data_IF_611220988260
#
_entry.id   IF_611220988260
#
_cell.length_a   1.000
_cell.length_b   1.000
_cell.length_c   1.000
_cell.angle_alpha   90.00
_cell.angle_beta   90.00
_cell.angle_gamma   90.00
#
_symmetry.space_group_name_H-M   'P 1'
#
loop_
_entity.id
_entity.type
_entity.pdbx_description
1 polymer ?
#
# COMPACT_ATOMS: atom_id res chain seq x y z
N UNK A 1 -22.77 -4.49 -10.36
CA UNK A 1 -22.37 -5.33 -10.18
C UNK A 1 -21.27 -5.73 -11.20
N UNK A 2 -22.16 -5.87 -12.40
CA UNK A 2 -20.99 -5.84 -13.88
C UNK A 2 -20.94 -4.75 -14.48
N UNK A 3 -21.23 -3.56 -14.21
CA UNK A 3 -20.61 -2.21 -14.47
C UNK A 3 -19.51 -1.83 -13.80
N UNK A 4 -19.41 -1.98 -12.20
CA UNK A 4 -18.41 -2.21 -11.10
C UNK A 4 -17.31 -2.69 -11.65
N UNK A 5 -17.78 -4.05 -11.89
CA UNK A 5 -16.55 -4.75 -12.33
C UNK A 5 -15.76 -4.57 -13.82
N UNK A 6 -16.34 -4.37 -14.56
CA UNK A 6 -16.20 -4.34 -16.10
C UNK A 6 -15.44 -2.69 -16.14
N UNK A 7 -15.90 -1.82 -14.84
CA UNK A 7 -14.83 -0.68 -14.44
C UNK A 7 -13.22 -1.37 -14.20
N UNK A 8 -13.22 -1.79 -13.17
CA UNK A 8 -12.04 -2.65 -12.74
C UNK A 8 -11.13 -3.52 -13.92
N UNK A 9 -11.94 -4.15 -14.69
CA UNK A 9 -11.08 -4.92 -15.99
C UNK A 9 -10.81 -3.91 -16.95
N UNK A 10 -11.17 -2.79 -16.99
CA UNK A 10 -11.03 -1.53 -18.04
C UNK A 10 -9.82 -0.70 -17.28
N UNK A 11 -9.76 -0.52 -15.92
CA UNK A 11 -8.13 -0.39 -15.81
C UNK A 11 -7.10 -0.77 -15.99
N UNK A 12 -6.58 -1.99 -16.36
CA UNK A 12 -5.90 -2.73 -16.89
C UNK A 12 -4.77 -2.27 -18.39
N UNK A 13 -5.63 -2.07 -18.93
CA UNK A 13 -5.04 -1.89 -20.65
C UNK A 13 -4.28 -0.67 -20.51
N UNK A 14 -4.59 0.79 -19.24
CA UNK A 14 -3.83 1.70 -19.55
C UNK A 14 -2.20 1.81 -18.63
N UNK A 15 -2.24 1.11 -17.44
CA UNK A 15 -1.43 0.82 -16.48
C UNK A 15 -0.22 -0.09 -16.91
N UNK A 16 -0.17 -0.48 -17.27
CA UNK A 16 0.61 -1.85 -17.43
C UNK A 16 0.85 -3.14 -16.44
N UNK A 17 0.15 -3.05 -15.38
CA UNK A 17 -0.48 -3.75 -14.26
C UNK A 17 -0.98 -4.96 -15.03
N UNK A 18 0.02 -6.26 -14.93
CA UNK A 18 -0.68 -7.61 -15.66
C UNK A 18 -1.25 -8.35 -15.52
N UNK A 19 -2.18 -8.08 -14.05
CA UNK A 19 -2.63 -9.23 -13.30
C UNK A 19 -3.72 -8.76 -12.22
N UNK A 20 -5.28 -7.54 -13.28
CA UNK A 20 -5.96 -7.18 -12.42
C UNK A 20 -6.81 -8.42 -13.13
N UNK A 21 -6.35 -9.56 -13.62
CA UNK A 21 -7.44 -10.61 -13.88
C UNK A 21 -8.05 -11.06 -12.26
N UNK A 22 -7.46 -11.23 -10.96
CA UNK A 22 -8.34 -11.96 -10.45
C UNK A 22 -8.60 -10.30 -9.56
N UNK A 23 -9.03 -9.23 -9.57
CA UNK A 23 -10.00 -8.41 -8.98
C UNK A 23 -11.13 -8.55 -8.99
N UNK A 24 -12.02 -8.96 -7.94
CA UNK A 24 -13.30 -8.95 -7.89
C UNK A 24 -14.05 -7.96 -7.38
N UNK A 25 -14.84 -7.48 -7.67
CA UNK A 25 -15.63 -7.03 -6.73
C UNK A 25 -16.82 -7.86 -6.72
N UNK A 26 -17.26 -7.97 -5.34
CA UNK A 26 -17.58 -9.18 -4.53
C UNK A 26 -19.48 -8.01 -3.70
N UNK A 27 -18.86 -6.96 -3.49
CA UNK A 27 -20.59 -6.71 -3.17
C UNK A 27 -20.24 -4.79 -2.75
N UNK A 28 -21.12 -4.21 -3.26
CA UNK A 28 -21.19 -2.47 -2.48
C UNK A 28 -21.38 -2.40 -1.33
N UNK A 29 -22.25 -2.89 -0.39
CA UNK A 29 -22.59 -2.99 0.98
C UNK A 29 -20.80 -3.34 1.59
N UNK A 30 -20.19 -2.48 2.97
CA UNK A 30 -19.18 -2.76 3.55
C UNK A 30 -19.45 -4.18 4.05
N UNK A 31 -20.41 -4.46 4.77
CA UNK A 31 -20.32 -5.56 5.44
C UNK A 31 -20.89 -6.94 4.47
N UNK A 32 -21.54 -7.14 3.90
CA UNK A 32 -21.70 -7.97 2.77
C UNK A 32 -20.53 -8.02 1.88
N UNK A 33 -19.50 -7.22 1.74
CA UNK A 33 -18.38 -7.27 1.08
C UNK A 33 -17.09 -7.85 1.77
N UNK A 34 -17.01 -7.52 3.05
CA UNK A 34 -16.25 -8.52 4.11
C UNK A 34 -16.58 -9.94 4.44
N UNK A 35 -17.99 -10.12 4.59
CA UNK A 35 -18.21 -11.59 4.37
C UNK A 35 -17.86 -12.21 3.19
N UNK A 36 -18.41 -11.81 2.46
CA UNK A 36 -17.41 -12.33 1.02
C UNK A 36 -16.31 -12.53 1.06
N UNK A 37 -15.56 -11.51 0.90
CA UNK A 37 -14.39 -11.27 1.00
C UNK A 37 -13.36 -13.13 1.46
N UNK A 38 -14.03 -12.67 3.06
CA UNK A 38 -13.58 -13.54 4.00
C UNK A 38 -14.15 -15.19 3.46
N UNK A 39 -14.84 -15.60 3.03
CA UNK A 39 -15.71 -17.00 2.08
C UNK A 39 -14.47 -17.49 0.88
N UNK A 40 -14.32 -16.23 0.36
CA UNK A 40 -12.80 -16.21 -0.43
C UNK A 40 -11.71 -16.68 -0.17
N UNK A 41 -11.17 -15.87 1.05
CA UNK A 41 -9.79 -16.26 1.68
C UNK A 41 -10.00 -17.48 2.36
N UNK A 42 -10.87 -17.82 2.69
CA UNK A 42 -10.74 -19.24 3.63
C UNK A 42 -10.83 -20.29 2.19
N UNK A 43 -11.00 -20.55 1.14
CA UNK A 43 -11.30 -21.46 0.35
C UNK A 43 -9.80 -21.41 -0.54
N UNK A 44 -8.79 -20.15 -0.91
CA UNK A 44 -8.14 -19.63 -1.66
C UNK A 44 -6.97 -19.78 -0.34
N UNK A 45 -5.60 -20.85 -0.90
CA UNK A 45 -4.31 -20.85 0.14
C UNK A 45 -3.75 -19.37 -0.10
N UNK A 46 -3.75 -18.19 0.43
CA UNK A 46 -3.19 -16.80 0.90
C UNK A 46 -1.69 -16.98 1.26
N UNK A 47 -0.63 -16.73 0.99
CA UNK A 47 1.02 -16.20 1.66
C UNK A 47 0.86 -14.70 2.30
N UNK A 48 0.07 -14.29 1.98
CA UNK A 48 0.12 -12.68 2.39
C UNK A 48 -1.07 -12.44 2.04
N UNK A 49 -2.21 -11.73 3.61
CA UNK A 49 -2.98 -10.69 3.30
C UNK A 49 -2.48 -9.26 3.54
N UNK A 50 -3.22 -8.50 2.43
CA UNK A 50 -2.90 -7.10 2.31
C UNK A 50 -4.30 -6.70 2.46
N UNK A 51 -4.48 -6.03 4.17
CA UNK A 51 -6.13 -4.89 3.82
C UNK A 51 -5.91 -3.21 3.63
N UNK A 52 -5.89 -3.24 2.61
CA UNK A 52 -5.56 -1.35 2.83
C UNK A 52 -6.69 -0.57 1.87
N UNK A 53 -7.26 0.32 2.79
CA UNK A 53 -8.03 1.29 2.31
C UNK A 53 -9.49 1.69 3.22
N UNK A 54 -10.12 2.12 2.90
CA UNK A 54 -11.63 3.44 4.32
C UNK A 54 -12.51 2.14 4.54
N UNK A 55 -11.88 1.26 5.56
CA UNK A 55 -12.84 0.40 6.69
C UNK A 55 -13.49 1.24 7.62
N UNK A 56 -14.70 0.93 7.81
CA UNK A 56 -15.20 1.23 9.31
C UNK A 56 -15.11 -0.20 10.26
N UNK A 57 -15.95 -0.51 10.67
CA UNK A 57 -16.31 -1.80 11.73
C UNK A 57 -16.09 -3.11 11.83
N UNK A 58 -16.82 -2.96 10.33
CA UNK A 58 -16.45 -4.13 9.11
C UNK A 58 -15.19 -4.66 8.97
N UNK A 59 -14.51 -3.94 9.01
CA UNK A 59 -13.15 -4.31 9.09
C UNK A 59 -12.49 -5.32 10.12
N UNK A 60 -13.02 -5.72 11.40
CA UNK A 60 -13.00 -6.67 12.59
C UNK A 60 -13.72 -7.77 11.82
N UNK A 61 -14.94 -7.64 11.11
CA UNK A 61 -15.41 -9.04 10.59
C UNK A 61 -14.14 -9.50 9.29
N UNK A 62 -13.69 -8.96 8.62
CA UNK A 62 -12.76 -9.23 7.63
C UNK A 62 -11.34 -9.56 7.79
N UNK A 63 -10.80 -8.63 9.45
CA UNK A 63 -9.38 -9.14 9.65
C UNK A 63 -9.53 -10.02 11.36
N UNK A 64 -10.84 -10.17 11.51
CA UNK A 64 -11.27 -11.35 12.64
C UNK A 64 -10.39 -12.84 12.34
N UNK A 65 -9.74 -13.70 13.35
CA UNK A 65 -9.40 -14.75 13.07
C UNK A 65 -10.07 -15.83 12.66
N UNK A 66 -9.06 -16.38 11.49
CA UNK A 66 -9.60 -17.32 10.60
C UNK A 66 -10.95 -18.55 11.02
N UNK A 67 -11.96 -18.93 9.95
CA UNK A 67 -12.44 -20.05 10.96
C UNK A 67 -12.05 -21.08 11.12
N UNK A 68 -11.98 -22.01 11.72
CA UNK A 68 -11.01 -23.33 12.34
C UNK A 68 -11.50 -24.47 11.36
N UNK A 69 -10.03 -24.12 10.60
CA UNK A 69 -9.84 -24.93 9.70
C UNK A 69 -9.43 -25.26 8.06
N UNK A 70 -9.06 -23.58 7.79
CA UNK A 70 -8.48 -23.04 6.78
C UNK A 70 -6.46 -22.64 7.12
N UNK A 71 -6.27 -23.23 5.54
CA UNK A 71 -5.30 -23.79 5.24
C UNK A 71 -3.84 -22.94 6.45
N UNK A 72 -2.94 -22.98 6.56
CA UNK A 72 -2.06 -21.69 7.42
C UNK A 72 -1.68 -21.46 6.53
N UNK A 73 -1.93 -19.73 6.72
CA UNK A 73 -0.96 -18.88 6.10
C UNK A 73 -0.27 -18.49 7.15
N UNK A 74 1.29 -18.78 6.40
CA UNK A 74 2.47 -18.65 7.22
C UNK A 74 2.94 -17.99 7.44
N UNK A 75 2.38 -16.71 7.00
CA UNK A 75 2.90 -14.96 7.02
C UNK A 75 2.02 -13.88 7.26
N UNK A 76 2.31 -12.78 8.32
CA UNK A 76 1.76 -11.75 8.61
C UNK A 76 0.39 -10.90 7.81
N UNK A 77 -0.41 -10.82 8.43
CA UNK A 77 -1.78 -10.04 7.99
C UNK A 77 -1.13 -8.02 8.26
N UNK A 78 -0.83 -7.65 6.97
CA UNK A 78 -0.48 -6.23 6.79
C UNK A 78 -1.97 -5.47 6.83
N UNK A 79 -2.28 -4.59 7.13
CA UNK A 79 -3.43 -3.10 6.91
C UNK A 79 -3.05 -2.09 7.37
N UNK A 80 -4.00 -1.28 6.67
CA UNK A 80 -3.66 -0.16 6.95
C UNK A 80 -5.11 0.84 6.13
N UNK A 81 -5.36 1.84 7.48
CA UNK A 81 -6.89 2.45 6.91
C UNK A 81 -6.43 4.06 7.19
N UNK A 82 -7.40 5.38 6.63
CA UNK A 82 -7.84 6.34 6.83
C UNK A 82 -7.87 6.36 7.86
N UNK A 83 -9.27 5.83 8.52
CA UNK A 83 -10.33 6.19 9.34
C UNK A 83 -9.14 5.88 10.87
N UNK A 84 -9.33 7.22 11.58
CA UNK A 84 -8.51 6.75 12.92
C UNK A 84 -9.79 5.86 13.89
N UNK A 85 -10.69 6.10 13.47
CA UNK A 85 -12.04 5.35 14.40
C UNK A 85 -11.36 3.42 14.43
N UNK A 86 -10.71 3.21 13.10
CA UNK A 86 -10.23 1.61 12.80
C UNK A 86 -8.92 1.29 13.00
N UNK A 87 -7.85 2.54 13.69
CA UNK A 87 -6.59 1.88 13.80
C UNK A 87 -6.68 1.28 14.93
N UNK A 88 -7.28 1.52 15.89
CA UNK A 88 -7.34 0.31 17.29
C UNK A 88 -7.55 -0.92 16.64
N UNK A 89 -8.18 -0.94 15.98
CA UNK A 89 -8.68 -2.34 15.60
C UNK A 89 -7.82 -3.18 14.85
N UNK A 90 -7.45 -2.58 13.72
CA UNK A 90 -6.25 -2.73 13.32
C UNK A 90 -4.54 -3.09 13.71
N UNK A 91 -4.68 -2.14 14.87
CA UNK A 91 -3.26 -2.70 15.39
C UNK A 91 -3.46 -3.92 16.63
N UNK A 92 -5.19 -4.22 16.73
CA UNK A 92 -5.14 -5.34 17.60
C UNK A 92 -5.20 -6.64 16.24
N UNK A 93 -5.34 -6.76 15.32
CA UNK A 93 -5.00 -8.06 14.29
C UNK A 93 -4.19 -8.14 13.44
N UNK A 94 -3.68 -6.81 13.00
CA UNK A 94 -2.56 -6.89 12.14
C UNK A 94 -1.52 -6.70 12.84
N UNK A 95 -0.19 -7.57 12.45
CA UNK A 95 1.23 -7.85 13.01
C UNK A 95 1.91 -6.49 12.38
N UNK A 96 1.45 -5.81 11.44
CA UNK A 96 2.10 -4.61 11.01
C UNK A 96 0.58 -3.51 10.27
N UNK A 97 0.91 -2.46 11.30
CA UNK A 97 -0.17 -1.52 10.73
C UNK A 97 0.31 -0.25 10.07
N UNK A 98 0.05 0.31 9.00
CA UNK A 98 0.22 1.26 8.87
C UNK A 98 -0.87 2.53 8.96
N UNK A 99 -0.20 3.85 9.45
CA UNK A 99 -1.63 5.06 9.42
C UNK A 99 -1.60 5.72 8.15
N UNK A 100 -2.54 6.26 7.99
CA UNK A 100 -3.44 6.93 6.70
C UNK A 100 -2.11 7.89 6.47
N UNK A 101 -1.19 8.47 6.88
CA UNK A 101 0.15 9.39 5.83
C UNK A 101 1.07 7.98 5.28
N UNK A 102 1.09 7.23 6.06
CA UNK A 102 2.49 6.14 5.60
C UNK A 102 1.16 5.20 4.37
N UNK A 103 0.10 5.07 4.44
CA UNK A 103 -0.68 4.39 3.41
C UNK A 103 -0.32 5.44 1.87
N UNK A 104 -0.48 7.01 2.11
CA UNK A 104 -0.45 7.50 1.62
C UNK A 104 0.77 7.84 0.21
N UNK A 105 1.84 7.73 1.60
CA UNK A 105 3.57 6.94 1.05
C UNK A 105 3.54 6.04 0.29
N UNK A 106 2.49 4.51 0.92
CA UNK A 106 3.03 3.49 0.18
C UNK A 106 1.88 3.42 -1.41
N UNK A 107 1.20 4.27 -1.61
CA UNK A 107 0.79 4.25 -2.46
C UNK A 107 1.66 5.12 -3.87
N UNK A 108 2.59 6.06 -3.23
CA UNK A 108 3.23 6.61 -3.96
C UNK A 108 4.68 5.94 -4.13
N UNK A 109 5.24 4.88 -2.99
CA UNK A 109 6.46 4.00 -3.31
C UNK A 109 6.06 2.75 -4.09
N UNK A 110 4.54 2.14 -4.37
CA UNK A 110 3.96 0.65 -4.49
C UNK A 110 3.72 1.47 -6.27
N UNK A 111 3.61 2.53 -6.64
CA UNK A 111 2.99 3.00 -7.75
C UNK A 111 4.13 3.28 -9.14
N UNK A 112 5.33 3.12 -7.99
CA UNK A 112 6.91 2.92 -8.84
C UNK A 112 6.94 3.99 -10.32
N UNK A 113 5.89 5.33 -9.77
CA UNK A 113 6.14 6.23 -10.68
C UNK A 113 8.09 6.49 -10.87
N UNK A 114 7.75 7.01 -12.20
CA UNK A 114 9.68 7.74 -12.56
C UNK A 114 9.83 8.71 -11.48
N UNK A 115 9.23 9.18 -10.54
CA UNK A 115 9.73 9.81 -9.61
C UNK A 115 10.59 9.67 -8.39
N UNK A 116 10.50 8.04 -8.47
CA UNK A 116 11.43 7.69 -7.15
C UNK A 116 12.74 7.86 -7.97
N UNK A 117 13.23 7.24 -9.06
CA UNK A 117 14.43 7.75 -9.66
C UNK A 117 14.70 9.05 -9.82
N UNK A 118 13.77 9.99 -9.93
CA UNK A 118 13.89 11.49 -10.36
C UNK A 118 14.48 11.58 -8.62
N UNK A 119 13.30 11.37 -7.58
CA UNK A 119 14.13 12.37 -6.80
C UNK A 119 15.44 11.47 -6.23
N UNK A 120 16.07 10.90 -6.49
CA UNK A 120 17.07 10.43 -6.14
C UNK A 120 18.60 10.60 -7.06
N UNK A 121 18.48 11.18 -8.21
CA UNK A 121 18.63 11.83 -9.20
C UNK A 121 18.87 13.21 -8.66
N UNK A 122 17.73 13.79 -8.40
CA UNK A 122 17.68 15.51 -7.84
C UNK A 122 18.40 15.35 -6.73
N UNK A 123 18.22 14.48 -5.81
CA UNK A 123 19.18 14.35 -4.29
C UNK A 123 20.93 14.67 -4.32
N UNK A 124 21.17 13.65 -5.41
CA UNK A 124 22.72 13.48 -5.58
C UNK A 124 23.01 14.62 -6.58
N UNK A 125 22.46 14.88 -7.06
CA UNK A 125 23.41 16.78 -8.40
C UNK A 125 22.82 17.51 -7.13
N UNK A 126 21.84 17.85 -5.92
CA UNK A 126 22.09 18.76 -5.49
C UNK A 126 23.37 18.77 -4.48
N UNK A 127 23.15 17.35 -3.94
CA UNK A 127 24.33 17.37 -2.73
C UNK A 127 25.62 17.19 -3.39
N UNK A 128 26.12 17.38 -4.83
CA UNK A 128 27.48 17.31 -5.47
C UNK A 128 27.88 18.87 -5.81
N UNK A 129 26.18 19.48 -5.92
CA UNK A 129 26.36 20.94 -6.11
C UNK A 129 27.00 21.54 -5.07
N UNK A 130 26.23 21.20 -3.78
CA UNK A 130 26.97 22.06 -2.54
C UNK A 130 28.07 21.08 -2.45
N UNK A 131 28.84 20.61 -2.35
CA UNK A 131 30.10 19.60 -2.21
C UNK A 131 31.20 20.81 -3.13
N UNK A 132 30.89 21.59 -4.06
CA UNK A 132 31.46 22.08 -5.36
C UNK A 132 31.80 23.72 -5.06
N UNK A 133 30.22 23.48 -4.49
CA UNK A 133 30.78 25.23 -3.97
C UNK A 133 31.15 25.50 -2.72
N UNK A 134 31.32 24.19 -1.58
CA UNK A 134 31.62 24.31 -0.19
C UNK A 134 33.36 24.40 -0.75
N UNK A 135 33.52 23.36 -1.48
CA UNK A 135 35.07 22.95 -2.07
C UNK A 135 35.43 24.44 -2.72
N UNK A 136 35.04 24.94 -3.50
CA UNK A 136 35.12 25.94 -4.24
C UNK A 136 35.48 27.42 -3.57
N UNK A 137 34.72 27.81 -2.66
CA UNK A 137 34.75 28.63 -1.51
C UNK A 137 36.24 28.50 -0.75
N UNK A 138 36.17 27.28 -0.35
CA UNK A 138 37.16 26.88 0.51
C UNK A 138 38.72 26.89 0.01
N UNK A 139 38.62 26.82 -1.27
CA UNK A 139 40.10 26.86 -2.28
C UNK A 139 40.18 28.54 -2.96
N UNK A 140 39.16 29.15 -2.92
CA UNK A 140 38.99 30.43 -3.02
C UNK A 140 39.68 31.38 -1.84
N UNK A 141 38.77 30.78 -0.85
CA UNK A 141 39.31 31.48 0.52
C UNK A 141 41.00 31.15 0.53
N UNK A 142 41.55 29.81 0.64
CA UNK A 142 42.45 29.43 0.59
C UNK A 142 43.76 30.25 0.14
N UNK A 143 43.74 30.40 -1.37
CA UNK A 143 44.08 31.01 -2.38
C UNK A 143 44.08 32.52 -2.25
N UNK A 144 42.90 32.77 -1.90
CA UNK A 144 42.92 34.49 -2.06
C UNK A 144 43.05 35.29 -0.52
N UNK A 145 43.64 34.82 -0.02
CA UNK A 145 44.45 35.01 1.38
C UNK A 145 45.71 35.26 1.48
#
# INVERSE_FOLDING_TARGET
>A
VLIAQDQLRGGDIERGWRTLDDARFIAPDPAAYSAGTRGLMAREAQHLNALLGHFGDEYLLLAAERPAGAAPIDRPAVAGSARLETLPQITLTAEQSFLGEDLFALGAYLACWPSHVAALVVQDSARLLIVIVILGGALLRTLGG
#
